data_IF_513679923397
#
_entry.id   IF_513679923397
#
_cell.length_a   1.000
_cell.length_b   1.000
_cell.length_c   1.000
_cell.angle_alpha   90.00
_cell.angle_beta   90.00
_cell.angle_gamma   90.00
#
_symmetry.space_group_name_H-M   'P 1'
#
loop_
_entity.id
_entity.type
_entity.pdbx_description
1 polymer ?
#
# COMPACT_ATOMS: atom_id res chain seq x y z
N UNK A 1 5.96 22.97 13.33
CA UNK A 1 4.53 22.45 12.65
C UNK A 1 3.89 21.77 13.08
N UNK A 2 2.58 21.26 13.35
CA UNK A 2 1.88 20.56 14.02
C UNK A 2 1.38 19.34 12.81
N UNK A 3 2.84 18.52 13.10
CA UNK A 3 2.23 16.86 12.45
C UNK A 3 0.93 16.50 12.83
N UNK A 4 0.64 15.94 11.73
CA UNK A 4 -0.63 15.20 12.06
C UNK A 4 -0.64 14.39 12.83
N UNK A 5 -1.24 14.09 14.02
CA UNK A 5 -0.83 13.21 15.15
C UNK A 5 -1.17 11.75 14.40
N UNK A 6 -2.50 11.75 13.48
CA UNK A 6 -2.41 10.55 12.54
C UNK A 6 -1.52 10.06 11.86
N UNK A 7 -0.78 9.60 12.01
CA UNK A 7 0.02 8.63 11.00
C UNK A 7 -0.26 7.72 10.39
N UNK A 8 -1.39 7.00 10.68
CA UNK A 8 -2.24 5.73 10.47
C UNK A 8 -3.94 6.26 10.26
N UNK A 9 -4.36 6.06 8.84
CA UNK A 9 -5.39 6.06 8.47
C UNK A 9 -6.44 4.19 8.18
N UNK A 10 -7.03 4.10 8.92
CA UNK A 10 -8.00 3.09 9.13
C UNK A 10 -6.89 1.70 9.55
N UNK A 11 -5.97 1.67 10.34
CA UNK A 11 -4.55 0.86 10.38
C UNK A 11 -3.42 0.65 9.25
N UNK A 12 -3.50 1.71 8.32
CA UNK A 12 -2.09 1.88 6.93
C UNK A 12 -1.85 3.38 7.76
N UNK A 13 -0.64 3.47 6.86
CA UNK A 13 0.18 4.09 6.95
C UNK A 13 0.76 4.06 5.45
N UNK A 14 1.23 5.55 4.76
CA UNK A 14 1.84 5.52 3.85
C UNK A 14 3.47 4.65 3.34
N UNK A 15 3.88 3.97 3.07
CA UNK A 15 4.57 3.39 2.27
C UNK A 15 4.67 1.63 3.05
N UNK A 16 3.13 1.65 4.29
CA UNK A 16 3.15 0.23 4.14
C UNK A 16 3.37 -0.37 2.89
N UNK A 17 3.69 -1.80 3.06
CA UNK A 17 3.34 -3.03 1.45
C UNK A 17 2.41 -3.73 2.09
N UNK A 18 0.78 -3.63 1.07
CA UNK A 18 -0.28 -4.52 1.19
C UNK A 18 -0.87 -5.07 0.20
N UNK A 19 -1.36 -6.32 0.39
CA UNK A 19 -1.90 -6.84 -0.66
C UNK A 19 -3.22 -6.49 -0.50
N UNK A 20 -4.06 -6.27 -1.89
CA UNK A 20 -5.25 -5.58 -1.72
C UNK A 20 -5.80 -6.70 -3.10
N UNK A 21 -7.30 -7.52 -1.98
CA UNK A 21 -7.79 -8.64 -2.78
C UNK A 21 -9.40 -7.80 -3.56
N UNK A 22 -9.22 -7.16 -4.98
CA UNK A 22 -10.45 -6.80 -5.14
C UNK A 22 -11.61 -7.77 -5.54
N UNK A 23 -12.75 -7.61 -5.71
CA UNK A 23 -13.60 -8.71 -5.59
C UNK A 23 -13.98 -8.79 -7.02
N UNK A 24 -14.40 -8.17 -7.25
CA UNK A 24 -15.59 -6.89 -8.26
C UNK A 24 -15.00 -5.70 -9.34
N UNK A 25 -15.17 -5.25 -10.58
CA UNK A 25 -15.12 -4.01 -10.74
C UNK A 25 -13.92 -3.90 -11.63
N UNK A 26 -13.51 -2.56 -12.34
CA UNK A 26 -12.27 -2.66 -13.24
C UNK A 26 -10.91 -2.81 -13.11
N UNK A 27 -11.32 -3.17 -11.08
CA UNK A 27 -9.48 -3.29 -10.90
C UNK A 27 -9.44 -4.67 -9.90
N UNK A 28 -10.87 -5.79 -10.34
CA UNK A 28 -10.94 -6.67 -9.89
C UNK A 28 -9.36 -7.50 -10.52
N UNK A 29 -9.17 -8.46 -9.16
CA UNK A 29 -7.96 -9.02 -9.02
C UNK A 29 -6.85 -8.71 -7.96
N UNK A 30 -6.03 -9.39 -7.84
CA UNK A 30 -4.61 -9.14 -6.75
C UNK A 30 -3.73 -8.21 -6.79
N UNK A 31 -3.78 -6.77 -6.21
CA UNK A 31 -2.78 -5.90 -5.86
C UNK A 31 -1.74 -6.38 -4.83
N UNK A 32 -0.59 -6.48 -5.43
CA UNK A 32 0.68 -6.38 -3.94
C UNK A 32 1.59 -4.81 -4.49
N UNK A 33 1.37 -4.18 -3.17
CA UNK A 33 2.42 -3.09 -3.80
C UNK A 33 2.43 -2.27 -2.57
N UNK A 34 3.36 -1.21 -2.71
CA UNK A 34 3.16 -0.09 -1.56
C UNK A 34 1.81 0.88 -1.79
N UNK A 35 1.42 1.52 -0.33
CA UNK A 35 0.21 1.52 0.14
C UNK A 35 0.56 3.59 -0.50
N UNK A 36 0.07 4.02 -1.07
CA UNK A 36 0.01 5.76 -0.89
C UNK A 36 -1.66 6.12 -0.38
N UNK A 37 -1.18 6.78 0.75
CA UNK A 37 -2.93 7.52 1.78
C UNK A 37 -2.96 8.70 1.38
N UNK A 38 -3.86 8.81 0.37
CA UNK A 38 -4.15 11.14 0.18
C UNK A 38 -5.08 11.42 1.35
N UNK A 39 -4.48 12.55 1.82
CA UNK A 39 -4.92 13.65 3.30
C UNK A 39 -6.53 13.15 2.86
N UNK A 40 -7.90 12.94 1.66
CA UNK A 40 -8.63 12.52 1.58
C UNK A 40 -9.03 10.94 2.01
N UNK A 41 -7.65 10.30 2.43
CA UNK A 41 -8.58 9.00 2.97
C UNK A 41 -8.62 8.14 1.81
N UNK A 42 -8.49 8.40 0.48
CA UNK A 42 -8.08 7.61 -0.58
C UNK A 42 -7.09 6.51 -0.53
N UNK A 43 -6.73 5.43 -0.72
CA UNK A 43 -5.84 4.61 -1.18
C UNK A 43 -4.99 4.24 -2.59
N UNK A 44 -3.87 4.67 -2.70
CA UNK A 44 -3.07 4.42 -3.95
C UNK A 44 -2.59 3.17 -3.69
N UNK A 45 -2.18 1.93 -4.51
CA UNK A 45 -1.92 1.09 -4.32
C UNK A 45 -0.51 1.08 -5.81
N UNK A 46 1.04 1.18 -5.56
CA UNK A 46 2.33 1.36 -6.35
C UNK A 46 2.18 -0.29 -6.46
N UNK A 47 2.05 -0.86 -7.66
CA UNK A 47 2.52 -2.03 -7.77
C UNK A 47 3.64 -2.06 -9.62
N UNK A 48 4.20 -3.16 -9.35
CA UNK A 48 5.20 -2.61 -10.74
C UNK A 48 4.71 -2.88 -12.04
N UNK A 49 3.24 -3.35 -12.27
CA UNK A 49 2.71 -2.65 -13.42
C UNK A 49 1.91 -1.47 -13.35
N UNK A 50 2.09 -0.78 -12.28
CA UNK A 50 1.61 1.01 -12.23
C UNK A 50 0.88 1.02 -10.73
N UNK A 51 0.20 2.59 -10.50
CA UNK A 51 -0.54 2.67 -9.47
C UNK A 51 -1.97 2.28 -9.79
N UNK A 52 -2.64 1.59 -8.70
CA UNK A 52 -4.09 1.32 -8.75
C UNK A 52 -4.47 2.01 -7.23
N UNK A 53 -5.79 3.27 -8.37
CA UNK A 53 -5.55 4.30 -7.19
C UNK A 53 -7.62 3.80 -6.80
N UNK A 54 -8.07 4.71 -5.91
CA UNK A 54 -8.97 4.32 -5.41
C UNK A 54 -9.50 3.26 -4.53
N UNK A 55 -8.61 2.03 -4.14
CA UNK A 55 -8.61 1.00 -3.52
C UNK A 55 -9.34 1.24 -2.04
N UNK A 56 -10.38 0.78 -1.67
CA UNK A 56 -10.95 0.95 -0.75
C UNK A 56 -10.26 -0.29 0.22
N UNK A 57 -10.24 0.43 1.69
CA UNK A 57 -9.23 0.27 2.92
C UNK A 57 -9.50 -1.81 3.01
N UNK A 58 -10.64 -1.98 3.43
CA UNK A 58 -11.19 -3.29 3.56
C UNK A 58 -10.77 -4.65 2.73
N UNK A 59 -10.55 -3.88 1.43
CA UNK A 59 -9.55 -4.85 0.82
C UNK A 59 -8.28 -4.94 0.45
N UNK A 60 -7.40 -3.89 0.98
CA UNK A 60 -6.30 -3.97 1.49
C UNK A 60 -5.56 -5.15 2.95
N UNK A 61 -5.21 -5.75 2.77
CA UNK A 61 -4.31 -6.35 3.63
C UNK A 61 -2.57 -6.14 4.17
N UNK A 62 -2.52 -5.93 5.64
CA UNK A 62 -1.04 -5.20 5.48
C UNK A 62 -0.35 -6.10 5.34
N UNK A 63 0.87 -6.36 4.73
CA UNK A 63 2.05 -7.32 4.60
C UNK A 63 3.36 -6.70 5.73
N UNK A 64 3.32 -5.68 5.02
CA UNK A 64 4.76 -5.30 5.69
C UNK A 64 4.85 -3.42 6.33
N UNK A 65 5.21 -3.13 7.72
CA UNK A 65 4.81 -1.64 8.00
C UNK A 65 5.76 -0.90 7.43
N UNK A 66 5.56 0.18 6.85
CA UNK A 66 6.77 1.50 6.33
C UNK A 66 7.33 1.96 7.86
N UNK A 67 8.03 1.35 8.35
CA UNK A 67 7.96 1.77 9.61
C UNK A 67 9.68 2.23 9.39
N UNK A 68 10.43 2.50 8.00
CA UNK A 68 11.27 3.42 7.41
C UNK A 68 12.32 2.40 7.46
N UNK A 69 12.19 1.29 8.13
CA UNK A 69 13.66 0.34 8.06
C UNK A 69 12.88 -1.05 6.60
N UNK A 70 13.42 -0.28 5.66
CA UNK A 70 13.18 -0.67 4.22
C UNK A 70 14.22 -2.05 3.87
N UNK A 71 13.97 -3.42 4.53
CA UNK A 71 14.71 -4.34 3.93
C UNK A 71 14.70 -4.61 2.55
N UNK A 72 15.36 -3.66 1.93
CA UNK A 72 15.97 -4.18 0.81
C UNK A 72 15.84 -5.47 0.74
N UNK A 73 14.59 -5.95 -0.60
CA UNK A 73 14.81 -7.28 -1.30
C UNK A 73 15.97 -7.37 -1.99
N UNK A 74 17.25 -7.59 -1.68
CA UNK A 74 18.43 -8.03 -2.56
C UNK A 74 17.86 -9.08 -3.64
N UNK A 75 18.07 -8.72 -5.02
CA UNK A 75 17.25 -9.58 -5.47
C UNK A 75 18.45 -10.16 -5.31
N UNK A 76 18.42 -11.44 -5.19
CA UNK A 76 19.28 -12.43 -5.32
C UNK A 76 19.35 -12.69 -6.91
N UNK A 77 20.62 -12.47 -7.87
CA UNK A 77 20.73 -13.31 -8.87
C UNK A 77 21.21 -14.15 -8.55
N UNK A 78 21.32 -15.18 -8.86
CA UNK A 78 21.58 -16.66 -8.15
C UNK A 78 22.41 -16.84 -10.06
N UNK A 79 23.88 -16.99 -10.04
CA UNK A 79 24.88 -17.01 -10.75
C UNK A 79 24.45 -18.69 -11.34
#
# INVERSE_FOLDING_TARGET
>A
GYLMRQKQVQGFQTGDRVRAIVPTGKKAGTHTGRVAIRKTGSFNIQTEQGAVQGISWPYCTLLQRGDGYGYHQIPTTQH
#
